data_IF_209271631138
#
_entry.id   IF_209271631138
#
_cell.length_a   1.000
_cell.length_b   1.000
_cell.length_c   1.000
_cell.angle_alpha   90.00
_cell.angle_beta   90.00
_cell.angle_gamma   90.00
#
_symmetry.space_group_name_H-M   'P 1'
#
loop_
_entity.id
_entity.type
_entity.pdbx_description
1 polymer ?
#
# COMPACT_ATOMS: atom_id res chain seq x y z
N UNK A 1 0.90 -5.94 -0.49
CA UNK A 1 0.81 -5.80 1.25
C UNK A 1 -0.16 -5.01 1.72
N UNK A 2 -0.97 -4.73 2.34
CA UNK A 2 -1.62 -3.27 2.94
C UNK A 2 -0.80 -3.28 4.01
N UNK A 3 -0.20 -2.23 5.05
CA UNK A 3 0.19 -1.86 5.65
C UNK A 3 -0.86 -0.83 6.89
N UNK A 4 -0.59 -0.87 8.08
CA UNK A 4 -0.89 -0.12 9.26
C UNK A 4 -0.13 0.33 10.23
N UNK A 5 -0.51 1.64 11.12
CA UNK A 5 0.78 2.75 12.38
C UNK A 5 -0.61 2.39 12.69
N UNK A 6 -0.53 1.88 14.24
CA UNK A 6 -1.35 1.80 15.23
C UNK A 6 -0.41 1.57 16.42
N UNK A 7 -0.46 2.13 17.24
CA UNK A 7 0.09 2.25 18.85
C UNK A 7 1.40 2.55 18.80
N UNK A 8 1.76 3.52 17.66
CA UNK A 8 3.25 3.79 17.50
C UNK A 8 3.88 2.40 16.91
N UNK A 9 3.56 1.55 16.24
CA UNK A 9 3.69 -0.03 15.35
C UNK A 9 3.49 0.15 14.17
N UNK A 10 4.19 -0.35 13.20
CA UNK A 10 4.04 -0.58 11.88
C UNK A 10 3.46 -2.25 11.74
N UNK A 11 2.50 -2.38 11.40
CA UNK A 11 1.77 -4.12 10.69
C UNK A 11 1.57 -4.40 9.63
N UNK A 12 1.70 -5.35 9.07
CA UNK A 12 0.72 -6.12 7.69
C UNK A 12 0.25 -6.89 7.91
N UNK A 13 -0.83 -6.89 6.89
CA UNK A 13 -2.21 -7.78 6.74
C UNK A 13 -1.62 -9.13 6.17
N UNK A 14 -1.61 -9.97 6.80
CA UNK A 14 -1.18 -11.67 5.88
C UNK A 14 -2.38 -12.41 6.31
N UNK A 15 -3.69 -11.91 5.79
CA UNK A 15 -5.17 -12.36 5.62
C UNK A 15 -5.65 -12.85 6.78
N UNK A 16 -5.01 -13.51 7.59
CA UNK A 16 -5.66 -13.99 9.29
C UNK A 16 -5.57 -12.76 10.12
N UNK A 17 -3.74 -11.96 10.22
CA UNK A 17 -3.77 -11.45 11.15
C UNK A 17 -2.96 -9.97 10.96
N UNK A 18 -3.37 -8.97 12.10
CA UNK A 18 -1.98 -8.24 11.36
C UNK A 18 -0.83 -8.55 12.22
N UNK A 19 0.37 -8.40 11.65
CA UNK A 19 1.70 -8.94 11.80
C UNK A 19 2.52 -7.78 12.13
N UNK A 20 3.45 -7.78 13.33
CA UNK A 20 4.15 -6.30 13.78
C UNK A 20 5.49 -6.74 12.74
N UNK A 21 6.15 -5.42 12.27
CA UNK A 21 7.23 -5.64 11.59
C UNK A 21 8.23 -4.17 11.95
N UNK A 22 9.28 -4.20 11.72
CA UNK A 22 10.28 -3.13 11.62
C UNK A 22 10.36 -2.56 10.34
N UNK A 23 9.72 -1.73 9.46
CA UNK A 23 10.45 -0.95 8.18
C UNK A 23 12.06 -1.28 7.86
N UNK A 24 12.61 -1.69 6.68
CA UNK A 24 13.83 -1.47 6.56
C UNK A 24 14.03 -0.24 5.58
N UNK A 25 14.98 -0.36 5.20
CA UNK A 25 15.55 1.10 4.05
C UNK A 25 14.81 1.09 3.28
N UNK A 26 14.42 -0.51 2.40
CA UNK A 26 14.52 -0.88 0.87
C UNK A 26 12.59 -0.52 1.50
N UNK A 27 11.59 -0.22 2.33
CA UNK A 27 10.41 -0.46 2.33
C UNK A 27 9.94 1.07 1.82
N UNK A 28 8.76 0.95 1.49
CA UNK A 28 8.01 2.19 0.53
C UNK A 28 6.98 2.14 0.20
N UNK A 29 6.09 2.74 0.56
CA UNK A 29 4.35 3.33 0.25
C UNK A 29 3.94 3.65 -0.75
N UNK A 30 3.24 3.22 -1.47
CA UNK A 30 2.63 3.46 -3.29
C UNK A 30 1.69 3.82 -3.23
N UNK A 31 0.56 3.72 -2.14
CA UNK A 31 -0.61 4.37 -2.14
C UNK A 31 -1.35 4.03 -0.69
N UNK A 32 -2.23 5.11 -0.41
CA UNK A 32 -2.55 5.30 0.62
C UNK A 32 -4.14 4.20 0.27
N UNK A 33 -5.25 3.74 1.46
CA UNK A 33 -6.17 3.17 1.09
C UNK A 33 -6.85 3.18 2.24
N UNK A 34 -8.58 3.62 1.74
CA UNK A 34 -9.36 3.62 3.17
C UNK A 34 -10.25 2.56 2.63
N UNK A 35 -10.66 1.36 3.73
CA UNK A 35 -11.29 0.23 3.86
C UNK A 35 -12.98 0.92 3.81
N UNK A 36 -13.15 1.61 4.46
CA UNK A 36 -14.77 2.31 4.78
C UNK A 36 -15.20 2.18 3.74
N UNK A 37 -14.24 3.22 2.35
CA UNK A 37 -15.06 4.03 1.47
C UNK A 37 -14.82 3.36 0.58
N UNK A 38 -13.54 2.25 0.06
CA UNK A 38 -12.82 1.72 -0.89
C UNK A 38 -12.08 2.79 -1.60
N UNK A 39 -12.07 3.45 -1.21
CA UNK A 39 -10.76 4.64 -1.75
C UNK A 39 -9.51 4.71 -1.94
N UNK A 40 -8.85 4.94 -3.08
CA UNK A 40 -7.21 4.57 -2.98
C UNK A 40 -6.76 5.88 -3.36
N UNK A 41 -5.63 6.37 -3.19
CA UNK A 41 -5.02 7.47 -3.63
C UNK A 41 -3.58 7.02 -4.12
N UNK A 42 -3.20 6.57 -5.16
CA UNK A 42 -1.62 6.61 -5.36
C UNK A 42 -1.09 7.95 -5.46
N UNK A 43 0.38 6.96 -4.53
CA UNK A 43 1.60 8.21 -4.25
C UNK A 43 2.29 8.31 -5.20
N UNK A 44 1.70 8.61 -6.74
CA UNK A 44 2.96 8.53 -7.81
C UNK A 44 3.12 10.26 -7.97
N UNK A 45 4.53 10.31 -8.00
CA UNK A 45 5.25 12.22 -7.61
C UNK A 45 4.88 12.19 -6.18
N UNK A 46 4.43 11.76 -5.19
CA UNK A 46 4.63 12.04 -4.05
C UNK A 46 6.08 12.14 -3.35
N UNK A 47 6.55 12.58 -2.17
CA UNK A 47 7.98 12.49 -1.44
C UNK A 47 7.56 12.73 -0.11
N UNK A 48 8.82 12.25 0.88
CA UNK A 48 8.62 12.21 2.36
C UNK A 48 8.42 10.73 3.15
N UNK A 49 7.96 10.88 3.82
CA UNK A 49 7.62 9.82 4.86
C UNK A 49 6.33 9.20 5.66
N UNK A 50 5.85 8.50 5.67
CA UNK A 50 5.24 8.61 7.10
C UNK A 50 5.71 7.20 7.97
N UNK A 51 5.83 7.64 8.91
CA UNK A 51 6.33 7.12 10.55
C UNK A 51 7.74 6.21 10.03
N UNK A 52 8.36 7.22 9.23
CA UNK A 52 10.02 5.85 8.73
C UNK A 52 9.77 5.34 7.48
N UNK A 53 8.58 5.11 7.17
CA UNK A 53 8.54 4.68 5.98
C UNK A 53 8.14 5.26 4.89
N UNK A 54 9.65 5.47 3.82
CA UNK A 54 9.43 6.48 2.73
C UNK A 54 7.96 6.40 2.15
N UNK A 55 7.63 7.51 1.25
CA UNK A 55 6.68 7.32 0.50
C UNK A 55 6.31 7.42 -1.03
N UNK A 56 5.68 7.40 -1.62
CA UNK A 56 5.79 7.51 -3.65
C UNK A 56 6.64 7.13 -4.12
N UNK A 57 6.44 7.43 -5.70
CA UNK A 57 7.59 6.76 -6.45
C UNK A 57 7.45 7.87 -7.86
N UNK A 58 8.22 7.55 -8.17
CA UNK A 58 8.56 8.72 -9.84
C UNK A 58 7.38 8.23 -11.29
N UNK A 59 7.70 7.31 -11.29
CA UNK A 59 6.51 6.71 -12.93
C UNK A 59 6.41 5.20 -12.21
N UNK A 60 5.24 4.61 -12.91
CA UNK A 60 5.44 3.13 -13.23
C UNK A 60 3.76 2.71 -13.87
N UNK A 61 3.07 1.80 -13.52
CA UNK A 61 2.05 0.71 -14.55
C UNK A 61 1.26 0.83 -13.51
N UNK A 62 1.59 0.71 -12.10
CA UNK A 62 0.78 0.25 -10.76
C UNK A 62 -0.49 0.91 -10.99
N UNK A 63 -1.91 -0.14 -10.92
CA UNK A 63 -2.72 0.16 -10.83
C UNK A 63 -3.76 -0.46 -9.53
N UNK A 64 -4.15 0.19 -8.37
CA UNK A 64 -4.88 -0.37 -7.49
C UNK A 64 -6.32 -0.40 -7.62
N UNK A 65 -7.05 -1.50 -7.78
CA UNK A 65 -8.54 -1.66 -7.76
C UNK A 65 -9.23 -1.91 -6.50
N UNK A 66 -10.02 -1.19 -6.52
CA UNK A 66 -10.83 -1.39 -4.80
C UNK A 66 -11.80 -2.42 -5.22
N UNK A 67 -12.19 -3.29 -4.18
CA UNK A 67 -13.16 -4.73 -4.32
C UNK A 67 -12.54 -5.32 -5.14
N UNK A 68 -11.15 -5.93 -5.39
CA UNK A 68 -10.60 -6.64 -6.32
C UNK A 68 -9.86 -7.61 -5.68
N UNK A 69 -9.74 -8.65 -5.93
CA UNK A 69 -9.11 -10.12 -5.57
C UNK A 69 -8.63 -11.10 -6.87
N UNK A 70 -7.62 -10.77 -7.30
CA UNK A 70 -7.29 -11.67 -8.77
C UNK A 70 -8.10 -11.37 -9.94
N UNK A 71 -8.83 -10.65 -10.01
CA UNK A 71 -9.49 -9.62 -11.13
C UNK A 71 -10.33 -10.14 -11.23
N UNK A 72 -11.46 -10.63 -9.55
CA UNK A 72 -12.33 -10.92 -9.53
C UNK A 72 -12.54 -10.21 -8.29
N UNK A 73 -14.28 -9.34 -8.76
CA UNK A 73 -15.08 -8.59 -7.37
C UNK A 73 -14.75 -9.45 -6.61
N UNK A 74 -14.43 -8.78 -5.09
CA UNK A 74 -13.94 -9.34 -3.85
C UNK A 74 -14.34 -7.93 -3.06
N UNK A 75 -15.46 -8.30 -2.12
CA UNK A 75 -15.57 -7.45 -1.13
C UNK A 75 -14.58 -6.66 -0.02
N UNK A 76 -13.94 -5.53 0.07
CA UNK A 76 -12.86 -5.10 0.70
C UNK A 76 -11.41 -5.39 0.67
N UNK A 77 -11.13 -6.46 -0.20
CA UNK A 77 -9.84 -6.36 -1.16
C UNK A 77 -9.51 -4.89 -1.91
N UNK A 78 -8.20 -5.09 -1.91
CA UNK A 78 -7.44 -3.93 -3.14
C UNK A 78 -6.48 -4.85 -3.65
N UNK A 79 -7.25 -5.45 -4.87
CA UNK A 79 -6.04 -5.67 -6.09
C UNK A 79 -5.06 -4.70 -6.87
N UNK A 80 -3.90 -5.23 -6.70
CA UNK A 80 -2.75 -4.60 -7.10
C UNK A 80 -2.17 -5.22 -8.67
N UNK A 81 -2.30 -4.39 -9.91
CA UNK A 81 -1.84 -4.99 -11.21
C UNK A 81 -0.67 -3.71 -11.57
N UNK A 82 0.21 -4.21 -12.32
CA UNK A 82 1.16 -3.30 -13.01
C UNK A 82 2.05 -4.09 -13.30
N UNK A 83 3.14 -4.09 -13.47
CA UNK A 83 4.59 -4.78 -13.56
C UNK A 83 5.88 -3.94 -13.42
N UNK A 84 6.02 -2.53 -12.82
CA UNK A 84 6.98 -1.48 -12.63
C UNK A 84 6.99 -0.14 -12.06
N UNK A 85 7.53 -0.51 -10.95
CA UNK A 85 7.85 1.26 -10.73
C UNK A 85 9.29 2.10 -10.73
N UNK A 86 9.21 3.29 -10.48
CA UNK A 86 10.42 3.58 -10.80
C UNK A 86 10.66 4.43 -9.09
N UNK A 87 11.48 4.27 -8.88
CA UNK A 87 11.85 5.78 -7.42
C UNK A 87 13.74 6.31 -7.72
N UNK A 88 13.33 7.42 -6.88
CA UNK A 88 15.24 7.79 -6.86
C UNK A 88 15.86 6.67 -5.82
#
# INVERSE_FOLDING_TARGET
MVVRFIDNQWQYANNDVWVDFTPTTGDRLIAAVNFDSSQVQMLQGSTGSVNGINQGYLAGDLTITPNQWRNTYNAGEFGISGTYFTFE
#
